data_IF_734680901036
#
_entry.id   IF_734680901036
#
_cell.length_a   1.000
_cell.length_b   1.000
_cell.length_c   1.000
_cell.angle_alpha   90.00
_cell.angle_beta   90.00
_cell.angle_gamma   90.00
#
_symmetry.space_group_name_H-M   'P 1'
#
loop_
_entity.id
_entity.type
_entity.pdbx_description
1 polymer ?
#
# COMPACT_ATOMS: atom_id res chain seq x y z
N UNK A 1 -62.44 -5.75 -11.64
CA UNK A 1 -61.44 -6.99 -11.54
C UNK A 1 -59.98 -6.38 -11.06
N UNK A 2 -59.57 -6.04 -10.06
CA UNK A 2 -57.80 -5.61 -9.90
C UNK A 2 -57.27 -6.67 -8.91
N UNK A 3 -56.13 -6.56 -9.85
CA UNK A 3 -54.61 -7.39 -8.89
C UNK A 3 -54.54 -8.69 -9.78
N UNK A 4 -52.89 -8.48 -9.81
CA UNK A 4 -51.81 -8.10 -9.01
C UNK A 4 -50.69 -8.19 -9.79
N UNK A 5 -49.87 -7.31 -9.70
CA UNK A 5 -47.96 -7.25 -10.56
C UNK A 5 -47.35 -7.64 -9.20
N UNK A 6 -47.08 -8.92 -9.99
CA UNK A 6 -46.04 -9.30 -8.53
C UNK A 6 -44.75 -8.93 -8.87
N UNK A 7 -44.17 -8.09 -7.91
CA UNK A 7 -43.14 -7.67 -7.99
C UNK A 7 -42.11 -8.31 -6.91
N UNK A 8 -41.32 -8.76 -7.36
CA UNK A 8 -40.33 -9.43 -6.42
C UNK A 8 -39.72 -8.84 -6.18
N UNK A 9 -39.50 -7.94 -4.72
CA UNK A 9 -38.04 -7.76 -4.44
C UNK A 9 -37.30 -8.32 -3.94
N UNK A 10 -36.07 -8.62 -4.69
CA UNK A 10 -34.77 -9.25 -4.20
C UNK A 10 -34.09 -8.16 -3.27
N UNK A 11 -34.19 -8.76 -2.24
CA UNK A 11 -33.37 -7.65 -1.06
C UNK A 11 -32.04 -8.02 -0.89
N UNK A 12 -31.58 -7.68 -1.95
CA UNK A 12 -29.64 -7.77 -1.75
C UNK A 12 -29.25 -6.75 -0.36
N UNK A 13 -28.72 -7.64 0.54
CA UNK A 13 -27.74 -7.44 1.59
C UNK A 13 -26.95 -7.00 1.26
N UNK A 14 -26.74 -5.72 0.79
CA UNK A 14 -24.95 -5.61 1.07
C UNK A 14 -24.76 -5.50 2.76
N UNK A 15 -23.68 -6.22 2.50
CA UNK A 15 -22.79 -6.39 3.87
C UNK A 15 -21.82 -5.40 3.61
N UNK A 16 -21.53 -4.42 4.16
CA UNK A 16 -20.62 -3.49 4.22
C UNK A 16 -19.92 -4.03 5.44
N UNK A 17 -19.22 -5.02 5.04
CA UNK A 17 -17.46 -5.28 5.07
C UNK A 17 -16.90 -3.67 5.19
N UNK A 18 -16.54 -3.26 6.16
CA UNK A 18 -15.76 -1.74 6.25
C UNK A 18 -14.26 -2.39 5.42
N UNK A 19 -14.30 -2.39 3.81
CA UNK A 19 -12.72 -2.73 3.02
C UNK A 19 -11.99 -1.75 3.97
N UNK A 20 -11.29 -2.36 4.32
CA UNK A 20 -10.11 -2.12 5.09
C UNK A 20 -8.95 -1.45 4.36
N UNK A 21 -9.32 -0.41 4.01
CA UNK A 21 -8.78 0.14 2.86
C UNK A 21 -6.84 0.70 3.29
N UNK A 22 -6.32 0.07 3.25
CA UNK A 22 -4.53 -0.34 3.53
C UNK A 22 -3.93 1.21 2.86
N UNK A 23 -3.18 2.07 3.50
CA UNK A 23 -2.83 3.14 3.70
C UNK A 23 -1.03 2.89 2.59
N UNK A 24 -0.79 3.65 1.51
CA UNK A 24 0.25 3.30 0.98
C UNK A 24 1.48 2.82 1.71
N UNK A 25 1.70 3.48 3.22
CA UNK A 25 3.22 2.93 3.85
C UNK A 25 2.79 1.16 4.54
N UNK A 26 1.32 1.14 4.80
CA UNK A 26 0.90 -0.39 5.42
C UNK A 26 1.06 -1.60 4.08
N UNK A 27 1.09 -0.89 2.76
CA UNK A 27 0.83 -1.74 1.61
C UNK A 27 2.71 -2.08 1.62
N UNK A 28 3.15 -0.87 1.15
CA UNK A 28 4.93 -0.96 1.29
C UNK A 28 5.39 -2.10 2.06
N UNK A 29 4.81 -1.99 2.98
CA UNK A 29 5.69 -3.26 4.00
C UNK A 29 5.31 -4.80 3.75
N UNK A 30 3.82 -4.97 3.31
CA UNK A 30 2.96 -5.97 2.96
C UNK A 30 3.14 -6.47 1.84
N UNK A 31 4.06 -5.57 0.79
CA UNK A 31 4.19 -6.25 -0.54
C UNK A 31 5.86 -6.71 -0.59
N UNK A 32 6.70 -6.05 0.68
CA UNK A 32 8.20 -6.38 0.39
C UNK A 32 7.81 -7.86 1.36
N UNK A 33 7.60 -8.16 2.18
CA UNK A 33 7.05 -9.35 2.85
C UNK A 33 6.71 -10.44 2.09
N UNK A 34 5.28 -9.78 1.18
CA UNK A 34 5.30 -10.56 0.30
C UNK A 34 6.24 -11.09 -1.03
N UNK A 35 7.20 -10.32 -0.85
CA UNK A 35 8.39 -10.43 -2.09
C UNK A 35 7.45 -9.99 -3.39
N UNK A 36 6.80 -9.17 -3.44
CA UNK A 36 5.60 -8.30 -4.39
C UNK A 36 6.70 -6.81 -4.57
N UNK A 37 7.95 -7.09 -4.70
CA UNK A 37 9.03 -5.89 -4.95
C UNK A 37 8.40 -4.56 -6.10
N UNK A 38 7.60 -5.19 -7.30
CA UNK A 38 7.12 -4.18 -8.00
C UNK A 38 6.31 -3.24 -7.10
N UNK A 39 5.32 -4.08 -6.62
CA UNK A 39 3.90 -3.27 -5.71
C UNK A 39 4.78 -2.48 -4.57
N UNK A 40 5.69 -3.62 -4.33
CA UNK A 40 6.45 -2.83 -2.50
C UNK A 40 6.99 -1.04 -3.39
N UNK A 41 7.68 -1.08 -4.47
CA UNK A 41 8.02 0.15 -5.30
C UNK A 41 7.47 1.44 -5.26
N UNK A 42 6.59 0.67 -5.85
CA UNK A 42 5.27 1.78 -5.88
C UNK A 42 4.56 2.39 -4.72
N UNK A 43 4.45 1.59 -3.53
CA UNK A 43 3.47 1.69 -2.48
C UNK A 43 4.51 2.70 -1.62
N UNK A 44 5.70 2.15 -1.31
CA UNK A 44 7.01 2.74 -0.65
C UNK A 44 6.59 4.02 -1.03
N UNK A 45 6.89 4.15 -2.47
CA UNK A 45 7.23 5.86 -3.22
C UNK A 45 5.73 6.78 -2.92
N UNK A 46 4.85 6.39 -3.11
CA UNK A 46 3.65 6.55 -2.91
C UNK A 46 3.32 7.43 -1.61
N UNK A 47 3.56 6.76 -0.50
CA UNK A 47 3.55 7.54 0.89
C UNK A 47 4.99 8.08 0.92
N UNK A 48 5.91 7.92 0.29
CA UNK A 48 7.04 8.72 0.83
C UNK A 48 6.84 10.60 0.05
N UNK A 49 6.13 10.20 -1.24
CA UNK A 49 5.81 11.36 -1.63
C UNK A 49 4.87 11.76 -1.32
N UNK A 50 3.87 11.22 -0.34
CA UNK A 50 2.44 12.11 -0.06
C UNK A 50 3.36 13.04 1.02
N UNK A 51 4.62 12.83 1.00
CA UNK A 51 4.35 14.18 2.97
C UNK A 51 4.08 14.03 3.66
N UNK A 52 3.48 12.80 3.72
CA UNK A 52 2.51 12.40 5.47
C UNK A 52 3.09 12.07 6.60
N UNK A 53 4.76 11.12 6.25
CA UNK A 53 5.46 11.05 7.15
C UNK A 53 7.19 11.53 7.15
N UNK A 54 7.74 11.73 8.79
CA UNK A 54 8.74 12.18 9.10
C UNK A 54 9.30 11.27 9.69
N UNK A 55 10.48 11.84 10.31
CA UNK A 55 11.60 10.90 11.39
C UNK A 55 11.41 10.01 11.25
N UNK A 56 11.62 8.68 11.73
CA UNK A 56 11.60 7.05 11.97
C UNK A 56 10.67 6.46 11.23
N UNK A 57 9.52 6.90 10.94
CA UNK A 57 8.67 6.75 10.35
C UNK A 57 8.59 7.03 8.60
N UNK A 58 9.25 7.87 8.10
CA UNK A 58 9.90 8.03 7.03
C UNK A 58 11.05 7.44 6.56
N UNK A 59 12.00 7.26 7.83
CA UNK A 59 13.14 6.65 7.10
C UNK A 59 13.12 5.01 7.08
N UNK A 60 11.83 4.84 7.79
CA UNK A 60 11.38 3.28 7.31
C UNK A 60 10.95 2.59 6.43
N UNK A 61 10.08 3.52 5.60
CA UNK A 61 9.39 3.68 4.23
C UNK A 61 10.77 4.36 3.22
N UNK A 62 11.75 4.62 3.50
CA UNK A 62 13.14 4.49 2.68
C UNK A 62 13.63 3.11 2.51
N UNK A 63 14.20 2.77 3.96
CA UNK A 63 14.62 1.51 4.15
C UNK A 63 14.01 0.18 3.37
N UNK A 64 12.44 -0.06 3.55
CA UNK A 64 11.36 -1.05 2.91
C UNK A 64 11.68 -0.92 1.56
N UNK A 65 11.83 0.38 0.84
CA UNK A 65 12.23 0.66 -0.15
C UNK A 65 13.33 0.28 -1.05
N UNK A 66 14.44 0.60 -0.02
CA UNK A 66 15.77 -0.07 -0.36
C UNK A 66 15.86 -1.21 -0.65
N UNK A 67 15.23 -2.24 0.74
CA UNK A 67 15.21 -3.66 0.35
C UNK A 67 13.97 -4.11 -0.86
N UNK A 68 13.48 -3.50 -1.66
CA UNK A 68 13.11 -4.09 -2.72
C UNK A 68 13.55 -3.85 -3.85
N UNK A 69 14.61 -2.10 -3.68
CA UNK A 69 15.71 -2.49 -5.00
C UNK A 69 16.79 -2.91 -5.36
N UNK A 70 17.20 -3.42 -3.80
CA UNK A 70 17.98 -4.51 -3.81
C UNK A 70 17.84 -5.67 -4.40
N UNK A 71 16.56 -5.59 -3.90
CA UNK A 71 16.22 -7.68 -4.22
C UNK A 71 15.73 -7.47 -5.66
N UNK A 72 15.79 -6.19 -6.38
CA UNK A 72 15.73 -6.41 -7.96
C UNK A 72 17.49 -5.85 -8.33
N UNK A 73 18.25 -6.20 -7.28
CA UNK A 73 19.51 -5.69 -7.94
C UNK A 73 19.89 -4.03 -8.87
N UNK A 74 18.88 -3.08 -8.43
CA UNK A 74 19.15 -1.80 -8.19
C UNK A 74 19.66 -1.16 -6.86
N UNK A 75 21.20 -1.78 -7.03
CA UNK A 75 21.71 -1.57 -6.20
C UNK A 75 22.03 0.10 -5.65
N UNK A 76 21.80 1.10 -6.62
CA UNK A 76 22.41 2.31 -6.75
C UNK A 76 21.43 2.85 -5.76
N UNK A 77 20.16 2.92 -6.24
CA UNK A 77 19.05 3.37 -5.81
C UNK A 77 18.78 2.86 -4.42
N UNK A 78 19.22 1.69 -4.33
CA UNK A 78 18.81 0.70 -2.94
C UNK A 78 19.68 1.42 -2.01
N UNK A 79 20.99 1.98 -2.39
CA UNK A 79 22.32 2.60 -1.41
C UNK A 79 21.69 4.12 -1.11
N UNK A 80 21.54 4.67 -1.73
CA UNK A 80 20.28 6.16 -1.91
C UNK A 80 19.43 6.11 -1.22
N UNK A 81 18.26 5.03 -0.55
CA UNK A 81 17.37 4.92 0.10
C UNK A 81 18.08 4.38 1.46
N UNK A 82 18.97 3.64 1.67
CA UNK A 82 19.48 3.60 2.93
C UNK A 82 20.19 4.63 3.59
N UNK A 83 21.15 5.56 2.60
CA UNK A 83 21.49 6.75 3.32
C UNK A 83 20.25 7.39 3.64
N UNK A 84 19.23 7.70 2.93
CA UNK A 84 18.30 8.69 3.54
C UNK A 84 17.76 8.39 4.88
N UNK A 85 17.56 6.76 4.65
CA UNK A 85 16.88 6.35 6.36
C UNK A 85 18.06 6.86 7.66
N UNK A 86 19.31 6.30 6.85
CA UNK A 86 20.65 6.79 8.12
C UNK A 86 20.35 8.21 8.79
N UNK A 87 19.97 9.02 7.67
CA UNK A 87 20.12 10.69 8.15
C UNK A 87 18.45 10.85 8.94
N UNK A 88 17.55 10.35 8.96
CA UNK A 88 16.06 10.61 9.63
C UNK A 88 16.21 9.85 11.02
#
# INVERSE_FOLDING_TARGET
MQRLWAFVLAAVAVASAAQANLTDAQLCQAHLSARAWNAALVSCSNAIDSGAYEDEALGLLYATRADALAAKTDLEAAIADYGRAIEL
#
